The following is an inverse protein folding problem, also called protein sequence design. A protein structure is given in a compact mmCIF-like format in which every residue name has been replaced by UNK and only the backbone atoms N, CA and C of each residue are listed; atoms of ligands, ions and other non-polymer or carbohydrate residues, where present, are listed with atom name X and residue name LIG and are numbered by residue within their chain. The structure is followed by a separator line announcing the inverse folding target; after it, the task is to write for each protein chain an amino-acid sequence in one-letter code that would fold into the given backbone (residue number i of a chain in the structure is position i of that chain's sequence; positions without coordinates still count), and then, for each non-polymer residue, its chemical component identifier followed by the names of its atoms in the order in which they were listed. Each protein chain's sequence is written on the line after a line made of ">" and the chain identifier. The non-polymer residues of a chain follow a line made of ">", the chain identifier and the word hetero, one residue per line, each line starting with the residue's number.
data_IF_001795053064
#
_entry.id   IF_001795053064
#
_cell.length_a   1.000
_cell.length_b   1.000
_cell.length_c   1.000
_cell.angle_alpha   90.00
_cell.angle_beta   90.00
_cell.angle_gamma   90.00
#
_symmetry.space_group_name_H-M   'P 1'
#
loop_
_entity.id
_entity.type
_entity.pdbx_description
1 polymer ?
#
# COMPACT_ATOMS: atom_id res chain seq x y z
N UNK A 1 -8.18 8.95 7.08
CA UNK A 1 -8.03 10.24 6.66
C UNK A 1 -8.91 10.64 5.29
N UNK A 2 -8.43 9.82 4.36
CA UNK A 2 -9.00 10.31 3.01
C UNK A 2 -10.58 10.48 3.29
N UNK A 3 -11.43 9.63 3.88
CA UNK A 3 -12.78 9.61 3.94
C UNK A 3 -13.29 11.43 4.61
N UNK A 4 -12.88 10.66 5.87
CA UNK A 4 -12.87 11.94 6.98
C UNK A 4 -12.58 13.79 6.54
N UNK A 5 -11.94 13.78 5.39
CA UNK A 5 -11.52 14.84 5.19
C UNK A 5 -13.02 14.99 3.90
N UNK A 6 -13.31 14.62 3.46
CA UNK A 6 -14.41 14.30 2.25
C UNK A 6 -16.10 14.68 2.87
N UNK A 7 -15.96 14.06 4.28
CA UNK A 7 -17.35 14.11 4.83
C UNK A 7 -17.89 15.62 4.80
N UNK A 8 -19.04 16.14 5.18
CA UNK A 8 -19.76 17.80 5.54
C UNK A 8 -19.23 17.94 6.75
N UNK A 9 -18.46 19.63 6.98
CA UNK A 9 -18.03 19.92 7.96
C UNK A 9 -19.24 20.13 8.99
N UNK A 10 -20.25 20.04 8.57
CA UNK A 10 -20.93 19.73 9.48
C UNK A 10 -21.33 18.49 10.58
N UNK A 11 -20.63 17.36 9.83
CA UNK A 11 -20.55 16.09 10.96
C UNK A 11 -19.25 16.06 11.36
N UNK A 12 -19.12 15.68 13.02
CA UNK A 12 -18.30 15.43 13.95
C UNK A 12 -17.82 14.54 14.08
N UNK A 13 -16.01 14.04 13.26
CA UNK A 13 -15.42 12.74 12.93
C UNK A 13 -14.46 12.62 14.14
N UNK A 14 -14.37 11.15 14.67
CA UNK A 14 -13.16 10.89 15.20
C UNK A 14 -12.58 10.41 14.71
N UNK A 15 -11.40 10.32 14.00
CA UNK A 15 -10.27 9.48 13.73
C UNK A 15 -9.19 8.78 14.63
N UNK A 16 -9.55 7.08 14.67
CA UNK A 16 -8.81 6.87 16.00
C UNK A 16 -7.60 5.98 15.01
N UNK A 17 -6.48 5.91 15.85
CA UNK A 17 -5.04 5.25 15.45
C UNK A 17 -4.63 4.33 16.57
N UNK A 18 -4.23 3.17 16.18
CA UNK A 18 -3.89 2.00 17.44
C UNK A 18 -2.31 2.30 17.86
N UNK A 19 -1.70 3.46 17.52
CA UNK A 19 -0.74 3.85 17.91
C UNK A 19 -0.60 5.43 17.46
N UNK A 20 0.74 5.87 17.50
CA UNK A 20 0.99 6.96 16.85
C UNK A 20 0.53 7.28 15.36
N UNK A 21 0.76 8.49 14.88
CA UNK A 21 0.26 8.91 13.44
C UNK A 21 2.06 8.50 12.76
N UNK A 22 1.76 8.05 11.70
CA UNK A 22 3.00 7.11 10.76
C UNK A 22 3.59 6.51 11.04
N UNK A 23 2.77 5.76 12.01
CA UNK A 23 3.04 4.31 12.38
C UNK A 23 2.40 2.86 11.60
N UNK A 24 1.40 3.52 11.37
CA UNK A 24 0.75 2.13 10.26
C UNK A 24 1.32 2.44 8.49
N UNK A 25 0.91 0.86 8.12
CA UNK A 25 1.39 0.35 6.45
C UNK A 25 1.46 1.43 5.78
N UNK A 26 0.78 2.74 5.38
CA UNK A 26 0.53 3.63 3.95
C UNK A 26 1.93 4.54 4.72
N UNK A 27 2.36 4.80 5.95
CA UNK A 27 3.64 5.15 6.08
C UNK A 27 5.15 4.76 5.54
N UNK A 28 4.65 3.33 5.65
CA UNK A 28 6.07 2.56 5.26
C UNK A 28 5.73 2.20 3.77
N UNK A 29 4.85 2.22 2.91
CA UNK A 29 4.58 2.16 1.73
C UNK A 29 5.46 3.00 0.58
N UNK A 30 6.43 1.99 0.16
CA UNK A 30 7.50 2.65 -1.02
C UNK A 30 6.66 3.01 -2.01
N UNK A 31 6.33 1.68 -2.74
CA UNK A 31 5.56 2.41 -3.54
C UNK A 31 4.60 3.47 -3.86
N UNK A 32 3.68 3.81 -5.40
CA UNK A 32 3.53 4.64 -5.91
C UNK A 32 1.54 4.13 -6.25
N UNK A 33 0.75 5.14 -6.77
CA UNK A 33 -0.74 4.80 -6.94
C UNK A 33 -0.58 4.44 -8.58
N UNK A 34 -1.17 3.70 -8.54
CA UNK A 34 -1.66 3.06 -10.50
C UNK A 34 -2.66 3.94 -10.13
N UNK A 35 -3.06 5.15 -11.57
CA UNK A 35 -3.71 5.43 -12.21
C UNK A 35 -3.58 5.99 -13.54
N UNK A 36 -5.00 5.98 -14.06
CA UNK A 36 -4.64 6.39 -15.65
C UNK A 36 -4.37 7.66 -16.16
N UNK A 37 -3.18 8.09 -16.59
CA UNK A 37 -2.45 9.45 -16.21
C UNK A 37 -2.05 10.11 -18.12
N UNK A 38 -1.65 9.03 -18.50
CA UNK A 38 -1.36 9.34 -19.87
C UNK A 38 -2.13 9.27 -21.02
N UNK A 39 -2.33 9.75 -22.14
CA UNK A 39 -3.23 9.63 -23.10
C UNK A 39 -2.69 8.03 -24.31
N UNK A 40 -1.49 7.20 -23.83
CA UNK A 40 -1.50 6.14 -24.19
C UNK A 40 -1.95 5.11 -23.50
N UNK A 41 -2.69 5.29 -22.57
CA UNK A 41 -3.44 4.30 -21.58
C UNK A 41 -4.92 4.73 -21.03
N UNK A 42 -5.43 3.49 -20.80
CA UNK A 42 -6.51 3.80 -21.18
C UNK A 42 -7.13 2.98 -19.55
N UNK A 43 -8.47 3.80 -19.26
CA UNK A 43 -9.22 2.86 -18.04
C UNK A 43 -9.58 1.48 -18.60
N UNK A 44 -9.64 1.02 -19.78
CA UNK A 44 -10.04 -0.49 -19.71
C UNK A 44 -8.73 -1.59 -19.77
N UNK A 45 -7.63 -0.89 -20.10
CA UNK A 45 -6.42 -1.48 -19.99
C UNK A 45 -6.21 -1.69 -18.83
N UNK A 46 -6.27 -0.20 -17.94
CA UNK A 46 -5.73 -0.61 -16.50
C UNK A 46 -7.20 -2.11 -15.81
N UNK A 47 -8.18 -1.87 -16.24
CA UNK A 47 -8.77 -2.61 -15.42
C UNK A 47 -8.99 -4.13 -16.01
N UNK A 48 -8.35 -4.60 -17.52
CA UNK A 48 -7.78 -5.52 -17.72
C UNK A 48 -6.90 -6.02 -17.18
N UNK A 49 -5.99 -5.15 -17.13
CA UNK A 49 -4.23 -5.56 -16.29
C UNK A 49 -4.73 -6.00 -15.05
N UNK A 50 -5.92 -5.31 -14.35
CA UNK A 50 -6.35 -5.38 -12.59
C UNK A 50 -6.95 -7.31 -12.63
N UNK A 51 -7.88 -7.34 -13.41
CA UNK A 51 -8.58 -8.79 -13.90
C UNK A 51 -7.60 -9.43 -14.08
N UNK A 52 -6.62 -9.54 -14.91
CA UNK A 52 -5.23 -10.87 -14.77
C UNK A 52 -4.90 -11.29 -13.88
N UNK A 53 -3.97 -9.98 -13.45
CA UNK A 53 -3.37 -10.35 -12.07
C UNK A 53 -4.32 -11.17 -11.06
N UNK A 54 -5.40 -10.36 -11.23
CA UNK A 54 -6.43 -11.06 -10.15
C UNK A 54 -6.92 -12.64 -10.01
N UNK A 55 -6.60 -12.87 -11.13
CA UNK A 55 -6.65 -14.70 -11.47
C UNK A 55 -7.83 -15.19 -11.72
N UNK A 56 -8.90 -13.95 -11.51
CA UNK A 56 -10.53 -14.62 -11.39
C UNK A 56 -10.91 -14.60 -9.97
N UNK A 57 -10.80 -13.45 -8.86
CA UNK A 57 -11.29 -13.40 -7.89
C UNK A 57 -11.50 -11.97 -7.66
N UNK A 58 -11.31 -11.30 -8.63
CA UNK A 58 -11.42 -10.12 -8.74
C UNK A 58 -12.99 -10.22 -8.99
N UNK A 59 -14.18 -8.82 -8.13
CA UNK A 59 -15.53 -8.12 -8.12
C UNK A 59 -15.38 -7.18 -9.76
N UNK A 60 -15.08 -7.77 -10.84
CA UNK A 60 -15.03 -6.66 -11.71
C UNK A 60 -15.86 -5.27 -11.66
N UNK A 61 -17.23 -5.34 -11.41
CA UNK A 61 -18.09 -3.61 -11.03
C UNK A 61 -17.03 -3.46 -10.03
N UNK A 62 -16.37 -3.87 -9.14
CA UNK A 62 -15.60 -2.86 -8.33
C UNK A 62 -14.27 -2.52 -8.75
N UNK A 63 -13.45 -3.42 -9.69
CA UNK A 63 -12.49 -2.99 -10.35
C UNK A 63 -13.05 -1.79 -11.68
N UNK A 64 -13.74 -1.63 -12.06
CA UNK A 64 -14.47 -0.34 -13.05
C UNK A 64 -14.59 0.31 -12.18
N UNK A 65 -15.33 0.23 -11.02
CA UNK A 65 -15.50 1.80 -10.39
C UNK A 65 -15.04 2.29 -9.52
N UNK A 66 -13.42 1.47 -9.17
CA UNK A 66 -11.98 2.35 -8.33
C UNK A 66 -10.68 2.83 -9.55
N UNK A 67 -10.85 1.83 -10.74
CA UNK A 67 -10.02 2.16 -11.71
C UNK A 67 -10.72 3.78 -12.61
N UNK A 68 -11.93 3.87 -12.95
CA UNK A 68 -12.56 4.60 -13.47
C UNK A 68 -12.54 5.90 -12.70
N UNK A 69 -11.87 6.14 -11.18
CA UNK A 69 -11.70 7.41 -10.44
C UNK A 69 -10.50 7.34 -10.20
N UNK A 70 -9.59 6.91 -10.22
CA UNK A 70 -8.08 7.12 -9.84
C UNK A 70 -7.85 8.38 -10.51
N UNK A 71 -7.85 9.34 -11.58
CA UNK A 71 -7.48 10.16 -11.73
C UNK A 71 -7.87 11.48 -10.72
N UNK A 72 -8.67 11.22 -10.79
CA UNK A 72 -9.93 12.00 -9.48
C UNK A 72 -9.33 12.14 -8.37
N UNK A 73 -8.96 10.97 -7.93
CA UNK A 73 -8.41 10.68 -6.60
C UNK A 73 -6.93 11.45 -6.41
N UNK A 74 -6.44 11.00 -7.75
CA UNK A 74 -5.06 12.12 -7.76
C UNK A 74 -5.36 13.48 -8.14
N UNK A 75 -6.01 14.37 -8.69
CA UNK A 75 -6.03 15.85 -8.70
C UNK A 75 -6.68 16.38 -7.28
N UNK A 76 -7.68 15.19 -6.44
CA UNK A 76 -7.62 15.80 -5.06
C UNK A 76 -7.09 15.64 -4.23
N UNK A 77 -6.10 14.63 -4.49
CA UNK A 77 -4.32 14.50 -3.39
C UNK A 77 -4.07 15.86 -3.85
N UNK A 78 -3.55 16.28 -4.85
CA UNK A 78 -2.77 17.37 -5.37
C UNK A 78 -3.79 18.77 -4.28
N UNK A 79 -5.02 18.43 -4.34
CA UNK A 79 -5.61 19.69 -3.94
C UNK A 79 -5.45 19.95 -2.47
N UNK A 80 -4.91 18.71 -1.65
CA UNK A 80 -4.50 18.30 -0.18
C UNK A 80 -3.08 18.95 -0.09
N UNK A 81 -2.40 19.01 -1.25
CA UNK A 81 -0.96 19.01 -1.51
C UNK A 81 -0.09 18.20 -1.16
N UNK A 82 -0.61 17.37 -1.78
CA UNK A 82 0.41 15.97 -2.15
C UNK A 82 1.27 16.42 -3.45
N UNK A 83 2.35 16.66 -3.21
CA UNK A 83 3.57 16.65 -4.32
C UNK A 83 3.71 15.10 -4.70
N UNK A 84 3.53 15.09 -6.40
CA UNK A 84 4.01 14.19 -7.02
C UNK A 84 5.64 14.18 -7.93
N UNK A 85 6.40 13.36 -8.83
CA UNK A 85 7.42 13.70 -8.93
C UNK A 85 7.02 13.84 -10.56
N UNK A 86 7.86 14.46 -10.96
CA UNK A 86 7.38 15.28 -12.21
C UNK A 86 8.62 14.60 -13.39
N UNK A 87 8.70 14.54 -14.64
CA UNK A 87 9.42 14.61 -15.62
C UNK A 87 10.50 15.46 -15.85
N UNK A 88 11.72 15.15 -15.46
CA UNK A 88 13.06 16.01 -15.79
C UNK A 88 13.05 16.69 -16.99
N UNK A 89 12.51 15.86 -18.20
CA UNK A 89 12.59 16.56 -19.61
C UNK A 89 11.50 17.77 -20.13
N UNK A 90 10.95 18.32 -19.45
CA UNK A 90 9.91 19.07 -19.46
C UNK A 90 10.55 20.57 -18.87
N UNK A 91 10.87 21.80 -19.60
CA UNK A 91 11.46 22.80 -19.59
C UNK A 91 10.55 23.68 -19.40
N UNK A 92 9.38 23.46 -20.01
CA UNK A 92 8.34 24.56 -19.98
C UNK A 92 7.08 24.15 -18.79
N UNK A 93 6.70 25.31 -17.98
CA UNK A 93 6.26 25.07 -17.17
C UNK A 93 4.96 24.72 -17.41
N UNK A 94 4.06 24.65 -18.56
CA UNK A 94 2.78 25.04 -19.22
C UNK A 94 2.07 23.26 -18.61
N UNK A 95 2.79 22.26 -19.03
CA UNK A 95 2.25 20.94 -19.08
C UNK A 95 3.37 20.08 -18.40
N UNK A 96 3.47 19.84 -17.07
CA UNK A 96 4.45 19.38 -16.26
C UNK A 96 3.63 17.65 -16.18
N UNK A 97 4.08 17.07 -16.91
CA UNK A 97 3.42 15.68 -16.97
C UNK A 97 4.82 14.86 -16.06
N UNK A 98 3.87 14.32 -15.01
CA UNK A 98 4.18 13.61 -13.79
C UNK A 98 5.35 12.14 -14.44
N UNK A 99 6.18 11.90 -13.66
CA UNK A 99 7.00 10.66 -13.39
C UNK A 99 6.44 9.36 -13.38
N UNK A 100 5.82 8.58 -14.67
CA UNK A 100 4.95 7.34 -14.49
C UNK A 100 5.91 5.95 -13.93
N UNK A 101 6.03 5.44 -12.69
CA UNK A 101 6.53 4.02 -13.13
C UNK A 101 5.89 2.91 -13.83
N UNK A 102 6.45 1.43 -13.99
CA UNK A 102 5.92 0.40 -14.45
C UNK A 102 6.32 -0.35 -13.06
N UNK A 103 4.91 -1.61 -12.75
CA UNK A 103 5.27 -2.09 -11.74
C UNK A 103 4.49 -3.37 -12.37
N UNK A 104 4.98 -4.86 -11.93
CA UNK A 104 4.49 -5.82 -11.82
C UNK A 104 2.98 -6.11 -12.50
N UNK A 105 2.38 -6.57 -13.71
CA UNK A 105 1.29 -6.73 -13.97
C UNK A 105 0.67 -5.45 -14.63
N UNK A 106 1.37 -5.01 -14.33
CA UNK A 106 1.17 -3.41 -15.43
C UNK A 106 1.29 -3.41 -17.13
N UNK A 107 0.52 -3.19 -17.83
CA UNK A 107 1.01 -3.10 -19.56
C UNK A 107 1.37 -2.13 -19.94
N UNK A 108 1.49 -0.60 -18.51
CA UNK A 108 1.66 0.58 -18.88
C UNK A 108 2.57 1.62 -18.02
N UNK A 109 3.15 2.39 -18.20
CA UNK A 109 3.70 3.34 -17.09
C UNK A 109 2.47 3.90 -16.37
N UNK A 110 1.75 3.49 -15.30
CA UNK A 110 0.84 4.71 -14.65
C UNK A 110 0.89 4.51 -13.13
N UNK A 111 2.17 4.28 -12.80
CA UNK A 111 2.25 4.21 -11.10
C UNK A 111 3.13 5.90 -11.00
N UNK A 112 2.08 6.34 -10.07
CA UNK A 112 2.67 7.75 -9.97
C UNK A 112 2.90 7.73 -8.52
N UNK A 113 4.30 8.61 -8.08
CA UNK A 113 5.10 8.48 -7.09
C UNK A 113 6.09 10.01 -6.35
N UNK A 114 6.00 9.33 -5.34
CA UNK A 114 7.21 10.43 -4.66
C UNK A 114 8.55 9.85 -4.01
N UNK A 115 9.68 9.96 -5.37
CA UNK A 115 10.38 9.14 -4.82
C UNK A 115 10.36 7.64 -4.34
N UNK A 116 10.60 7.45 -3.15
CA UNK A 116 10.27 5.59 -2.76
C UNK A 116 10.05 5.61 -1.07
N UNK A 117 9.03 7.00 -0.97
CA UNK A 117 8.47 6.98 -0.26
C UNK A 117 6.69 8.03 -0.34
N UNK A 118 6.31 7.40 -0.78
CA UNK A 118 4.41 8.13 -1.70
C UNK A 118 3.73 8.13 -0.44
N UNK A 119 4.07 6.78 0.76
CA UNK A 119 3.07 6.56 1.58
C UNK A 119 3.20 7.50 2.53
N UNK A 120 4.44 7.83 2.67
CA UNK A 120 5.13 8.70 3.86
C UNK A 120 4.54 9.83 3.36
N UNK A 121 4.60 10.72 2.50
CA UNK A 121 4.24 11.90 1.78
C UNK A 121 2.92 12.27 2.32
N UNK A 122 1.93 10.77 1.63
CA UNK A 122 0.70 10.70 1.50
C UNK A 122 0.08 11.08 2.95
N UNK A 123 0.99 10.11 3.83
CA UNK A 123 0.23 9.93 5.55
C UNK A 123 0.41 11.64 5.94
N UNK A 124 1.75 12.14 5.99
CA UNK A 124 1.88 12.99 6.22
C UNK A 124 0.89 14.54 5.88
N UNK A 125 0.63 14.79 4.54
CA UNK A 125 -0.42 15.55 3.95
C UNK A 125 -0.98 15.56 4.65
N UNK A 126 -2.35 14.10 4.53
CA UNK A 126 -3.29 13.71 5.34
C UNK A 126 -3.52 14.03 6.82
N UNK A 127 -2.63 13.81 7.73
CA UNK A 127 -2.69 13.96 8.58
C UNK A 127 -2.74 15.69 9.10
N UNK A 128 -1.99 16.43 8.45
CA UNK A 128 -1.77 17.73 8.52
C UNK A 128 -3.56 18.17 8.42
N UNK A 129 -3.76 18.38 6.76
CA UNK A 129 -5.17 18.33 6.49
C UNK A 129 -6.45 18.05 7.59
N UNK A 130 -6.16 16.73 8.18
CA UNK A 130 -7.40 16.28 9.34
C UNK A 130 -6.88 17.19 10.60
N UNK A 131 -5.71 17.55 10.89
CA UNK A 131 -5.42 18.30 12.54
C UNK A 131 -5.46 19.44 12.07
N UNK A 132 -5.98 20.19 10.78
CA UNK A 132 -6.49 21.47 10.57
C UNK A 132 -7.98 21.78 10.61
N UNK A 133 -8.28 20.65 10.22
CA UNK A 133 -10.32 20.58 10.05
C UNK A 133 -10.80 20.30 11.14
N UNK A 134 -11.49 21.49 11.53
CA UNK A 134 -12.26 21.76 13.32
C UNK A 134 -13.21 20.98 13.18
N UNK A 135 -13.97 20.34 12.06
CA UNK A 135 -14.71 18.99 12.61
C UNK A 135 -13.96 17.84 12.75
N UNK A 136 -13.07 16.90 12.90
CA UNK A 136 -12.18 16.32 13.19
C UNK A 136 -11.73 16.21 14.01
N UNK A 137 -11.35 15.20 15.21
CA UNK A 137 -10.97 14.67 16.36
C UNK A 137 -9.50 14.00 16.03
N UNK A 138 -8.23 13.56 16.51
CA UNK A 138 -7.52 12.72 16.24
C UNK A 138 -7.38 12.16 17.64
N UNK A 139 -7.37 10.81 17.61
CA UNK A 139 -7.46 9.77 18.84
C UNK A 139 -6.57 9.05 18.48
N UNK A 140 -5.04 9.48 18.95
CA UNK A 140 -4.00 8.43 18.95
C UNK A 140 -3.62 7.34 20.09
N UNK A 141 -3.11 6.16 20.52
CA UNK A 141 -3.42 4.92 21.75
C UNK A 141 -4.04 5.02 21.73
N UNK A 142 -4.99 4.21 20.52
CA UNK A 142 -6.55 4.07 21.11
C UNK A 142 -6.79 2.82 20.08
N UNK A 143 -6.91 1.62 20.73
CA UNK A 143 -6.92 0.56 19.74
C UNK A 143 -8.77 0.60 20.46
N UNK A 144 -9.31 0.12 19.14
CA UNK A 144 -10.65 -0.38 19.16
C UNK A 144 -10.86 -2.01 19.15
N UNK A 145 -11.66 -2.19 20.55
CA UNK A 145 -11.79 -3.38 21.10
C UNK A 145 -12.91 -4.10 20.02
N UNK A 146 -14.22 -3.44 20.21
CA UNK A 146 -15.32 -3.82 19.66
C UNK A 146 -16.46 -2.48 19.31
N UNK A 147 -17.33 -2.68 18.75
CA UNK A 147 -18.44 -1.92 18.68
C UNK A 147 -19.40 -2.18 18.93
N UNK A 148 -19.89 -0.93 19.50
CA UNK A 148 -21.69 -0.98 19.89
C UNK A 148 -22.58 -1.31 19.42
N UNK A 149 -23.47 -2.13 19.64
CA UNK A 149 -24.32 -2.54 18.87
C UNK A 149 -25.78 -2.27 19.70
N UNK A 150 -26.71 -1.83 19.26
CA UNK A 150 -28.28 -1.95 19.78
C UNK A 150 -29.10 -2.37 18.80
N UNK A 151 -29.46 -3.61 18.97
CA UNK A 151 -29.88 -4.56 17.72
C UNK A 151 -28.85 -4.95 17.15
N UNK A 152 -29.57 -4.77 15.68
CA UNK A 152 -29.06 -4.96 14.57
C UNK A 152 -27.73 -3.49 14.08
N UNK A 153 -27.88 -2.21 14.80
CA UNK A 153 -27.02 -1.59 14.38
C UNK A 153 -26.13 -0.99 15.34
N UNK A 154 -25.22 -0.50 14.76
CA UNK A 154 -23.87 -0.13 15.17
C UNK A 154 -24.22 1.47 15.72
N UNK A 155 -23.70 1.66 17.45
CA UNK A 155 -23.91 2.66 17.88
C UNK A 155 -22.72 3.31 18.43
N UNK A 156 -21.93 2.96 18.47
CA UNK A 156 -20.33 3.22 19.09
C UNK A 156 -19.24 2.23 18.69
N UNK A 157 -18.50 2.44 19.46
CA UNK A 157 -17.26 1.50 19.95
C UNK A 157 -17.08 1.67 21.52
N UNK A 158 -16.49 0.78 21.96
CA UNK A 158 -15.13 0.73 22.83
C UNK A 158 -13.70 0.93 22.59
N UNK A 159 -13.50 1.35 23.00
CA UNK A 159 -12.20 1.69 22.52
C UNK A 159 -10.92 1.65 24.38
N UNK A 160 -9.82 1.11 23.59
CA UNK A 160 -8.81 0.43 24.64
C UNK A 160 -7.31 1.90 24.46
N UNK A 161 -7.30 2.31 25.72
CA UNK A 161 -5.88 3.14 25.85
C UNK A 161 -4.53 2.54 25.65
N UNK A 162 -3.81 2.44 24.73
CA UNK A 162 -3.15 1.40 24.94
C UNK A 162 -1.52 1.93 25.77
N UNK A 163 -1.88 3.03 26.52
CA UNK A 163 -0.66 4.38 27.60
C UNK A 163 -1.34 3.24 28.77
N UNK A 164 -2.71 3.44 29.20
CA UNK A 164 -3.32 3.86 30.52
C UNK A 164 -4.03 3.13 30.70
N UNK A 165 -4.67 1.95 29.85
CA UNK A 165 -5.42 0.80 30.07
C UNK A 165 -6.84 0.83 30.32
N UNK A 166 -6.96 2.17 29.88
CA UNK A 166 -8.67 3.19 30.11
C UNK A 166 -9.51 2.45 29.17
N UNK A 167 -10.62 1.66 29.67
CA UNK A 167 -11.03 1.17 28.02
C UNK A 167 -12.29 2.66 28.13
N UNK A 168 -12.45 3.13 27.33
CA UNK A 168 -13.60 4.31 26.62
C UNK A 168 -14.42 3.86 26.13
N UNK A 169 -15.51 4.32 26.33
CA UNK A 169 -17.02 4.03 25.43
C UNK A 169 -17.07 5.58 24.20
N UNK A 170 -17.36 5.42 23.14
CA UNK A 170 -17.84 6.34 21.85
C UNK A 170 -18.87 6.49 21.48
N UNK A 171 -20.06 6.87 21.55
CA UNK A 171 -21.12 7.32 20.71
C UNK A 171 -21.21 7.52 19.28
N UNK A 172 -21.19 6.59 18.45
CA UNK A 172 -21.22 7.29 16.90
C UNK A 172 -22.34 6.62 16.52
N UNK A 173 -23.26 7.39 14.97
CA UNK A 173 -24.31 7.36 14.40
C UNK A 173 -23.44 6.26 13.16
N UNK A 174 -22.24 6.43 12.66
CA UNK A 174 -21.64 5.42 12.13
C UNK A 174 -19.85 5.15 12.68
N UNK A 175 -19.83 3.95 12.40
CA UNK A 175 -18.44 3.61 12.46
C UNK A 175 -17.27 3.01 11.31
N UNK A 176 -16.27 3.15 10.68
CA UNK A 176 -16.01 2.93 9.79
C UNK A 176 -14.53 1.97 9.95
N UNK A 177 -14.51 1.32 9.29
CA UNK A 177 -13.38 0.51 9.40
C UNK A 177 -12.66 0.44 8.83
N UNK A 178 -10.46 1.12 8.62
CA UNK A 178 -10.09 1.39 7.79
C UNK A 178 -9.10 0.77 8.84
N UNK A 179 -8.47 -0.62 9.32
CA UNK A 179 -7.66 -0.69 9.89
C UNK A 179 -6.72 -1.54 9.69
N UNK A 180 -6.56 -1.71 8.19
CA UNK A 180 -5.40 -2.59 7.38
C UNK A 180 -5.76 -3.93 7.73
N UNK A 181 -4.90 -4.71 7.45
CA UNK A 181 -4.54 -6.41 7.35
C UNK A 181 -4.36 -6.91 8.27
N UNK A 182 -3.84 -8.29 8.03
CA UNK A 182 -3.16 -9.28 9.64
C UNK A 182 -1.85 -9.61 9.27
N UNK A 183 -1.06 -9.05 8.51
CA UNK A 183 0.10 -9.93 8.23
C UNK A 183 1.32 -9.61 9.43
N UNK A 184 0.86 -9.25 10.33
CA UNK A 184 1.62 -9.74 11.64
C UNK A 184 1.06 -10.89 12.03
N UNK A 185 0.38 -12.26 11.52
CA UNK A 185 0.00 -13.36 11.75
C UNK A 185 1.62 -13.82 11.50
N UNK A 186 2.26 -13.19 10.46
CA UNK A 186 3.29 -14.06 9.94
C UNK A 186 4.91 -14.01 10.44
N UNK A 187 5.53 -14.55 11.08
CA UNK A 187 6.75 -14.59 11.97
C UNK A 187 7.79 -13.04 10.94
N UNK A 188 7.51 -13.13 10.02
CA UNK A 188 8.71 -12.34 9.02
C UNK A 188 7.88 -11.18 8.52
N UNK A 189 7.40 -10.29 8.35
CA UNK A 189 6.76 -9.23 7.26
C UNK A 189 6.91 -7.80 7.27
N UNK A 190 6.94 -7.48 6.41
CA UNK A 190 7.51 -5.88 6.26
C UNK A 190 6.38 -4.84 6.35
N UNK A 191 4.98 -5.50 7.07
CA UNK A 191 4.12 -4.70 8.12
C UNK A 191 4.25 -4.42 9.32
N UNK A 192 3.93 -2.93 9.90
CA UNK A 192 4.24 -2.74 10.81
C UNK A 192 3.65 -3.94 12.01
N UNK A 193 3.60 -3.22 13.15
CA UNK A 193 3.43 -3.89 14.71
C UNK A 193 1.86 -4.03 14.47
N UNK A 194 1.30 -3.44 14.28
CA UNK A 194 -0.17 -2.73 14.01
C UNK A 194 -1.16 -3.57 13.00
N UNK A 195 -0.73 -3.82 12.36
CA UNK A 195 -1.32 -4.66 11.15
C UNK A 195 -1.67 -6.18 11.88
N UNK A 196 -2.50 -6.59 12.95
CA UNK A 196 -2.95 -7.23 13.65
C UNK A 196 -4.27 -8.28 13.52
N UNK A 197 -4.76 -7.57 12.41
CA UNK A 197 -6.17 -7.85 11.76
C UNK A 197 -7.45 -7.73 13.27
N UNK A 198 -7.03 -6.76 13.87
CA UNK A 198 -8.52 -5.96 14.85
C UNK A 198 -9.61 -5.59 14.16
N UNK A 199 -9.32 -5.33 12.92
CA UNK A 199 -10.94 -4.78 12.76
C UNK A 199 -11.42 -5.92 12.25
N UNK A 200 -10.72 -7.13 11.26
CA UNK A 200 -11.48 -8.51 10.72
C UNK A 200 -11.96 -8.98 12.35
N UNK A 201 -11.80 -9.08 13.11
CA UNK A 201 -11.97 -9.50 14.69
C UNK A 201 -13.15 -9.04 14.98
N UNK A 202 -13.65 -7.57 14.88
CA UNK A 202 -14.76 -6.65 15.29
C UNK A 202 -15.71 -6.39 14.37
N UNK A 203 -15.23 -6.96 12.88
CA UNK A 203 -16.08 -6.60 12.03
C UNK A 203 -17.16 -8.11 11.88
N UNK A 204 -16.29 -9.23 12.05
CA UNK A 204 -16.84 -10.52 12.04
C UNK A 204 -17.57 -10.46 13.86
N UNK A 205 -17.28 -10.38 14.80
CA UNK A 205 -18.12 -10.04 16.02
C UNK A 205 -19.42 -9.12 16.01
N UNK A 206 -19.34 -8.70 15.13
CA UNK A 206 -20.52 -7.73 14.45
C UNK A 206 -21.34 -8.21 13.81
N UNK A 207 -21.28 -9.51 12.82
CA UNK A 207 -21.82 -9.90 12.58
C UNK A 207 -21.83 -9.84 10.52
N UNK A 208 -20.62 -8.80 10.32
CA UNK A 208 -20.35 -9.08 9.12
C UNK A 208 -19.66 -10.13 8.35
N UNK A 209 -20.06 -10.60 7.23
CA UNK A 209 -18.92 -10.91 6.21
C UNK A 209 -17.78 -11.41 6.07
N UNK A 210 -17.04 -12.19 6.46
CA UNK A 210 -15.68 -12.44 6.51
C UNK A 210 -15.40 -13.01 5.62
N UNK A 211 -14.42 -13.01 4.23
CA UNK A 211 -14.38 -13.81 3.47
C UNK A 211 -12.36 -13.75 3.04
N UNK A 212 -11.67 -14.32 2.10
CA UNK A 212 -11.08 -14.68 1.96
C UNK A 212 -9.69 -14.72 2.85
N UNK A 213 -9.57 -14.51 4.11
CA UNK A 213 -8.74 -15.05 4.96
C UNK A 213 -7.53 -15.45 4.77
N UNK A 214 -7.52 -16.68 3.85
CA UNK A 214 -6.48 -17.23 3.45
C UNK A 214 -5.48 -16.90 2.04
N UNK A 215 -6.00 -15.31 2.05
CA UNK A 215 -4.74 -14.75 0.86
C UNK A 215 -4.20 -13.61 1.87
N UNK A 216 -2.77 -14.06 1.83
CA UNK A 216 -2.04 -13.36 2.48
C UNK A 216 -1.24 -12.53 1.42
N UNK A 217 -0.71 -11.39 0.79
CA UNK A 217 0.51 -11.10 -0.19
C UNK A 217 1.58 -11.11 0.63
N UNK A 218 2.69 -11.72 -0.33
CA UNK A 218 3.69 -11.92 0.03
C UNK A 218 4.58 -11.29 -0.79
N UNK A 219 5.22 -10.41 -0.13
CA UNK A 219 6.47 -9.23 -1.28
C UNK A 219 7.52 -10.04 -1.61
N UNK A 220 7.74 -10.55 -2.64
CA UNK A 220 9.18 -11.20 -3.54
C UNK A 220 9.92 -10.78 -2.88
N UNK A 221 10.55 -9.25 -3.21
CA UNK A 221 12.00 -8.78 -2.32
C UNK A 221 11.89 -8.06 -1.02
N UNK A 222 12.47 -8.75 -0.14
CA UNK A 222 12.48 -8.57 1.53
C UNK A 222 14.07 -8.86 1.66
N UNK A 223 14.55 -7.42 1.92
CA UNK A 223 16.13 -7.63 2.36
C UNK A 223 16.33 -8.53 3.59
N UNK A 224 16.88 -9.63 2.84
CA UNK A 224 17.50 -11.00 3.59
C UNK A 224 19.14 -9.94 4.51
N UNK A 225 18.79 -9.58 6.13
CA UNK A 225 20.53 -9.26 6.45
C UNK A 225 19.85 -9.22 8.12
N UNK A 226 20.88 -9.80 9.04
CA UNK A 226 20.90 -10.33 10.51
C UNK A 226 20.55 -9.04 11.28
N UNK A 227 20.32 -8.06 10.67
CA UNK A 227 21.13 -6.49 11.43
C UNK A 227 19.52 -6.03 11.05
N UNK A 228 18.60 -5.97 9.73
CA UNK A 228 17.89 -5.52 9.24
C UNK A 228 16.32 -6.20 10.04
N UNK A 229 15.40 -5.59 10.14
CA UNK A 229 14.13 -5.97 10.08
C UNK A 229 13.82 -5.88 9.00
N UNK A 230 12.58 -7.01 8.55
CA UNK A 230 12.37 -7.38 7.38
C UNK A 230 12.41 -5.73 6.22
N UNK A 231 13.00 -5.42 5.69
CA UNK A 231 12.73 -4.40 4.85
C UNK A 231 12.51 -4.46 3.18
N UNK A 232 11.17 -3.64 3.11
CA UNK A 232 11.52 -4.08 1.52
C UNK A 232 11.82 -3.36 0.80
N UNK A 233 12.37 -4.08 -0.46
CA UNK A 233 13.41 -3.73 -1.52
C UNK A 233 11.85 -3.38 -2.48
N UNK A 234 11.40 -2.34 -2.55
CA UNK A 234 10.43 -1.78 -3.66
C UNK A 234 10.81 -2.48 -5.06
N UNK A 235 9.59 -2.46 -5.51
CA UNK A 235 9.06 -3.43 -6.83
C UNK A 235 9.53 -2.22 -8.42
N UNK A 236 9.62 -1.12 -7.46
CA UNK A 236 10.03 0.16 -8.70
C UNK A 236 11.76 -0.30 -8.91
N UNK A 237 12.20 -0.94 -8.22
CA UNK A 237 13.51 -1.38 -8.67
C UNK A 237 13.29 -2.44 -10.03
N UNK A 238 12.43 -3.25 -9.76
CA UNK A 238 12.17 -4.25 -10.78
C UNK A 238 11.70 -3.69 -12.05
N UNK A 239 10.97 -2.47 -12.09
CA UNK A 239 10.47 -1.80 -12.91
C UNK A 239 11.40 -1.03 -13.82
N UNK A 240 12.76 -0.40 -12.81
CA UNK A 240 13.32 -0.31 -13.83
C UNK A 240 14.71 -0.90 -14.04
N UNK A 241 14.29 -2.11 -13.94
CA UNK A 241 14.96 -3.40 -14.61
C UNK A 241 15.99 -4.28 -13.76
N UNK A 242 15.85 -3.80 -12.63
CA UNK A 242 16.65 -5.20 -11.53
C UNK A 242 16.47 -6.46 -11.95
N UNK A 243 17.35 -7.45 -11.75
CA UNK A 243 17.15 -8.91 -12.13
C UNK A 243 17.14 -9.52 -10.63
N UNK A 244 17.27 -10.62 -11.06
CA UNK A 244 17.18 -11.80 -9.95
C UNK A 244 17.76 -13.01 -10.09
N UNK A 245 18.66 -12.72 -9.04
CA UNK A 245 20.19 -13.97 -9.48
C UNK A 245 20.21 -14.87 -8.38
N UNK A 246 20.10 -16.44 -8.79
CA UNK A 246 20.84 -17.16 -7.58
C UNK A 246 22.16 -17.11 -7.51
N UNK A 247 22.71 -17.72 -5.82
CA UNK A 247 23.84 -17.56 -5.42
C UNK A 247 24.72 -17.29 -6.60
N UNK A 248 24.94 -18.48 -7.36
CA UNK A 248 25.82 -19.07 -8.67
C UNK A 248 25.93 -17.63 -9.72
N UNK A 249 24.73 -16.61 -9.51
CA UNK A 249 24.90 -15.49 -10.34
C UNK A 249 23.97 -15.94 -11.67
N UNK A 250 23.46 -17.04 -11.77
CA UNK A 250 22.03 -17.13 -12.78
C UNK A 250 20.82 -16.81 -12.25
N UNK A 251 20.12 -16.03 -13.47
CA UNK A 251 19.03 -15.55 -13.62
C UNK A 251 17.99 -16.45 -13.86
N UNK A 252 16.90 -16.77 -13.03
CA UNK A 252 16.28 -17.49 -13.20
C UNK A 252 14.34 -17.72 -13.37
N UNK A 253 14.44 -16.12 -13.41
CA UNK A 253 12.52 -15.53 -13.77
C UNK A 253 12.16 -15.80 -15.35
N UNK A 254 13.13 -16.41 -15.96
CA UNK A 254 12.47 -16.20 -17.92
C UNK A 254 11.98 -17.89 -17.50
N UNK A 255 12.57 -18.94 -16.68
CA UNK A 255 12.26 -20.03 -16.00
C UNK A 255 10.36 -20.32 -15.76
N UNK A 256 10.07 -19.86 -15.25
CA UNK A 256 9.23 -19.42 -14.61
C UNK A 256 7.80 -18.53 -15.34
N UNK A 257 8.19 -17.49 -15.98
CA UNK A 257 7.19 -16.37 -17.00
C UNK A 257 8.44 -15.66 -18.00
N UNK A 258 7.50 -15.62 -18.88
CA UNK A 258 8.09 -14.76 -19.78
C UNK A 258 7.88 -12.84 -19.66
N UNK A 259 7.38 -12.99 -18.96
CA UNK A 259 7.49 -11.26 -18.36
C UNK A 259 8.77 -11.08 -17.33
N UNK A 260 9.19 -12.40 -17.05
CA UNK A 260 10.34 -12.65 -15.94
C UNK A 260 10.12 -11.47 -14.72
N UNK A 261 10.93 -10.54 -14.43
CA UNK A 261 10.80 -9.99 -12.86
C UNK A 261 9.77 -9.23 -13.55
N UNK A 262 9.17 -8.81 -14.23
CA UNK A 262 7.74 -7.87 -14.48
C UNK A 262 6.56 -8.63 -14.31
N UNK A 263 6.65 -10.02 -13.77
CA UNK A 263 5.60 -11.29 -13.37
C UNK A 263 4.45 -10.18 -11.94
N UNK A 264 3.44 -10.73 -11.81
CA UNK A 264 2.64 -10.47 -10.83
C UNK A 264 3.23 -10.76 -9.47
N UNK A 265 2.78 -10.18 -8.15
CA UNK A 265 3.57 -10.45 -7.11
C UNK A 265 4.28 -12.03 -6.62
N UNK A 266 2.92 -12.35 -6.64
CA UNK A 266 2.54 -13.95 -6.37
C UNK A 266 3.56 -14.96 -7.24
N UNK A 267 3.09 -14.86 -8.58
CA UNK A 267 4.77 -15.60 -9.32
C UNK A 267 6.13 -15.34 -8.93
N UNK A 268 6.85 -13.82 -9.13
CA UNK A 268 8.21 -13.83 -8.62
C UNK A 268 8.29 -14.36 -7.15
N UNK A 269 7.36 -14.25 -6.07
CA UNK A 269 7.60 -14.84 -4.78
C UNK A 269 7.47 -16.45 -4.56
N UNK A 270 7.00 -17.01 -5.78
CA UNK A 270 6.64 -18.54 -5.96
C UNK A 270 7.80 -19.18 -6.61
N UNK A 271 8.71 -18.20 -7.76
CA UNK A 271 9.75 -18.71 -7.97
C UNK A 271 10.62 -18.64 -6.92
N UNK A 272 10.88 -17.50 -6.61
CA UNK A 272 11.83 -16.95 -5.45
C UNK A 272 11.57 -18.45 -4.45
N UNK A 273 10.77 -18.68 -3.83
CA UNK A 273 10.60 -19.74 -2.36
C UNK A 273 10.70 -21.05 -3.43
N UNK A 274 10.43 -21.53 -4.85
CA UNK A 274 10.86 -22.66 -5.31
C UNK A 274 12.54 -22.85 -5.13
N UNK A 275 13.01 -21.57 -5.77
CA UNK A 275 14.36 -21.96 -6.23
C UNK A 275 15.17 -21.93 -4.88
N UNK A 276 15.08 -20.88 -4.11
CA UNK A 276 15.46 -20.71 -2.56
C UNK A 276 15.40 -22.41 -2.15
N UNK A 277 14.09 -23.31 -1.97
CA UNK A 277 13.82 -24.43 -1.68
C UNK A 277 15.08 -25.70 -2.12
N UNK A 278 14.91 -25.60 -3.95
CA UNK A 278 15.61 -26.33 -4.63
C UNK A 278 17.02 -26.20 -4.15
N UNK A 279 17.55 -25.50 -3.91
CA UNK A 279 19.22 -25.05 -3.90
C UNK A 279 19.79 -24.64 -2.78
N UNK A 280 18.49 -25.12 -1.03
CA UNK A 280 18.52 -24.92 0.03
C UNK A 280 19.69 -23.96 0.28
N UNK A 281 19.33 -22.62 -0.18
CA UNK A 281 19.91 -21.09 -0.14
C UNK A 281 19.03 -20.49 0.92
N UNK A 282 19.41 -19.40 1.64
CA UNK A 282 18.79 -18.72 2.00
C UNK A 282 18.05 -17.09 1.87
N UNK A 283 18.43 -16.69 0.86
CA UNK A 283 18.31 -15.96 -0.18
C UNK A 283 18.67 -15.70 -2.01
N UNK A 284 18.35 -15.20 -2.50
CA UNK A 284 18.25 -14.62 -3.80
C UNK A 284 18.95 -13.35 -4.16
N UNK A 285 19.42 -13.10 -4.94
CA UNK A 285 20.07 -11.87 -4.96
C UNK A 285 19.03 -10.74 -6.36
N UNK A 286 18.78 -9.41 -5.88
CA UNK A 286 18.75 -8.58 -6.23
C UNK A 286 19.28 -7.70 -7.37
N UNK A 287 19.71 -7.52 -8.59
CA UNK A 287 20.66 -6.84 -8.70
C UNK A 287 20.24 -5.78 -9.86
N UNK A 288 20.30 -4.36 -9.68
CA UNK A 288 20.49 -3.19 -10.80
C UNK A 288 21.74 -2.37 -10.85
N UNK A 289 23.10 -2.99 -10.66
CA UNK A 289 24.28 -2.31 -10.95
C UNK A 289 24.35 -2.14 -12.40
N UNK A 290 23.48 -2.53 -13.21
CA UNK A 290 23.75 -2.04 -14.98
C UNK A 290 23.14 -0.59 -14.82
N UNK A 291 22.89 -0.13 -13.58
CA UNK A 291 22.09 1.28 -13.78
C UNK A 291 22.98 2.44 -13.43
N UNK A 292 22.80 3.81 -13.50
CA UNK A 292 24.05 4.58 -12.40
C UNK A 292 23.40 4.75 -11.33
N UNK A 293 25.00 5.07 -10.60
CA UNK A 293 24.68 5.14 -9.40
C UNK A 293 23.57 6.38 -9.10
N UNK A 294 24.12 7.65 -9.78
CA UNK A 294 23.62 8.62 -9.30
C UNK A 294 21.86 8.44 -9.99
N UNK A 295 20.92 8.03 -10.29
CA UNK A 295 20.26 7.25 -10.53
C UNK A 295 19.56 6.86 -9.75
N UNK A 296 19.99 5.51 -8.93
CA UNK A 296 19.44 4.52 -7.93
C UNK A 296 19.44 5.59 -6.76
N UNK A 297 20.74 6.20 -6.00
CA UNK A 297 20.56 6.82 -4.73
C UNK A 297 19.45 8.31 -5.51
N UNK A 298 19.23 8.68 -6.05
CA UNK A 298 17.67 9.58 -6.56
C UNK A 298 16.56 9.43 -6.52
N UNK A 299 16.59 7.90 -7.12
CA UNK A 299 14.81 7.35 -7.14
C UNK A 299 14.53 6.61 -6.05
N UNK A 300 15.89 5.82 -4.95
CA UNK A 300 15.67 4.97 -4.17
C UNK A 300 16.17 5.42 -3.15
N UNK A 301 16.12 6.40 -2.60
CA UNK A 301 17.12 7.06 -1.59
C UNK A 301 16.91 6.44 0.12
N UNK A 302 15.95 5.45 0.05
CA UNK A 302 15.77 4.46 1.13
C UNK A 302 16.29 3.08 0.86
N UNK A 303 16.52 2.94 -0.56
CA UNK A 303 17.36 1.26 -0.67
C UNK A 303 18.36 1.35 -0.94
N UNK A 304 19.24 2.57 -0.88
CA UNK A 304 20.39 2.85 -1.12
C UNK A 304 21.28 3.13 0.35
#
# INVERSE_FOLDING_TARGET
>A
MSLALQLPTSLRVAVLSKSQLGSGSTFWAQGGMAAVLHDRDTVQSHVDDTLSAGAGLCHEPAVQFTVGRSRQIVDWLISQGMNFDLREDQQDAEFREFHLTMEGGHSHRRVIHAADHTGRALSEVLATRAAEAPNITMLTDRCLVDVIKAGSQVCGAYLLGTGDSIVETVSAAAVVLATGGASKAYRYTTNPNGASGDGIAVAWRAGCRVANLEFNQFHPTCLYHPDSRSFLMTEALRGEGATLHLPDGQRFMSDFDNREELAPRDIVARAIDFEMKRLGAECVFLDISHQPADLITRHFPQAY
#
